data_IF_604977931972
#
_entry.id   IF_604977931972
#
_cell.length_a   1.000
_cell.length_b   1.000
_cell.length_c   1.000
_cell.angle_alpha   90.00
_cell.angle_beta   90.00
_cell.angle_gamma   90.00
#
_symmetry.space_group_name_H-M   'P 1'
#
loop_
_entity.id
_entity.type
_entity.pdbx_description
1 polymer ?
#
# COMPACT_ATOMS: atom_id res chain seq x y z
N UNK A 1 -4.22 10.20 -2.82
CA UNK A 1 -4.40 9.82 -3.74
C UNK A 1 -4.87 11.02 -4.73
N UNK A 2 -6.10 11.90 -4.60
CA UNK A 2 -6.91 12.72 -5.48
C UNK A 2 -5.53 14.12 -5.68
N UNK A 3 -5.04 14.43 -4.33
CA UNK A 3 -4.38 15.57 -3.83
C UNK A 3 -2.96 15.33 -4.85
N UNK A 4 -2.36 14.67 -4.34
CA UNK A 4 -0.80 14.29 -4.71
C UNK A 4 -0.61 13.58 -6.11
N UNK A 5 -1.26 12.67 -6.13
CA UNK A 5 -1.62 11.36 -7.59
C UNK A 5 -2.88 11.83 -8.65
N UNK A 6 -3.34 12.96 -8.09
CA UNK A 6 -4.11 13.53 -9.11
C UNK A 6 -5.16 12.33 -9.69
N UNK A 7 -5.20 11.69 -8.72
CA UNK A 7 -6.44 10.30 -9.30
C UNK A 7 -7.87 10.40 -9.21
N UNK A 8 -8.54 10.37 -9.75
CA UNK A 8 -10.15 10.48 -9.73
C UNK A 8 -11.17 9.49 -10.37
N UNK A 9 -10.42 8.53 -10.53
CA UNK A 9 -11.31 7.24 -10.84
C UNK A 9 -12.04 6.58 -9.80
N UNK A 10 -13.05 6.69 -9.97
CA UNK A 10 -14.39 6.33 -8.91
C UNK A 10 -13.51 4.83 -8.57
N UNK A 11 -13.63 3.92 -9.13
CA UNK A 11 -13.37 2.59 -9.12
C UNK A 11 -11.99 2.23 -8.21
N UNK A 12 -10.36 3.62 -8.29
CA UNK A 12 -9.40 3.29 -8.04
C UNK A 12 -9.30 4.38 -6.38
N UNK A 13 -10.74 5.02 -6.76
CA UNK A 13 -10.85 5.93 -5.15
C UNK A 13 -11.42 4.55 -4.46
N UNK A 14 -12.68 4.30 -4.19
CA UNK A 14 -13.30 3.55 -3.67
C UNK A 14 -12.35 2.19 -3.39
N UNK A 15 -11.69 1.47 -4.16
CA UNK A 15 -10.90 0.37 -3.45
C UNK A 15 -9.97 0.89 -2.66
N UNK A 16 -9.55 2.16 -3.10
CA UNK A 16 -7.93 3.05 -1.84
C UNK A 16 -9.05 2.92 -0.54
N UNK A 17 -10.63 2.86 -0.34
CA UNK A 17 -10.84 3.50 0.69
C UNK A 17 -10.95 1.90 1.35
N UNK A 18 -11.18 0.75 0.82
CA UNK A 18 -11.51 -0.45 1.04
C UNK A 18 -10.34 -1.91 1.35
N UNK A 19 -8.80 -0.85 1.21
CA UNK A 19 -7.48 -1.64 0.61
C UNK A 19 -7.44 -2.85 1.73
N UNK A 20 -7.65 -2.12 3.11
CA UNK A 20 -7.53 -2.68 3.90
C UNK A 20 -8.45 -3.40 4.63
N UNK A 21 -10.03 -4.01 4.48
CA UNK A 21 -11.27 -3.81 4.84
C UNK A 21 -11.14 -6.25 4.92
N UNK A 22 -10.76 -6.33 4.03
CA UNK A 22 -10.84 -8.03 3.73
C UNK A 22 -9.77 -8.23 4.89
N UNK A 23 -8.71 -7.53 4.59
CA UNK A 23 -7.41 -7.95 5.73
C UNK A 23 -7.30 -8.02 7.36
N UNK A 24 -8.22 -6.83 7.80
CA UNK A 24 -8.21 -6.70 9.28
C UNK A 24 -9.50 -6.47 9.78
N UNK A 25 -10.36 -6.88 8.89
CA UNK A 25 -11.78 -7.24 9.07
C UNK A 25 -12.23 -8.38 9.35
N UNK A 26 -13.68 -8.72 8.98
CA UNK A 26 -14.37 -9.85 9.03
C UNK A 26 -15.18 -10.27 7.62
N UNK A 27 -14.86 -8.17 6.93
CA UNK A 27 -15.15 -8.37 5.27
C UNK A 27 -14.36 -9.27 4.37
N UNK A 28 -15.15 -9.98 3.32
CA UNK A 28 -14.72 -11.09 2.94
C UNK A 28 -15.01 -10.17 1.26
N UNK A 29 -14.13 -10.91 -0.02
CA UNK A 29 -13.85 -10.44 -0.80
C UNK A 29 -15.11 -10.60 -1.65
N UNK A 30 -16.09 -11.54 -1.40
CA UNK A 30 -17.47 -11.85 -1.96
C UNK A 30 -18.29 -10.55 -1.90
N UNK A 31 -18.71 -10.41 -0.58
CA UNK A 31 -19.23 -8.49 0.20
C UNK A 31 -18.42 -7.40 -0.66
N UNK A 32 -17.51 -7.70 -0.81
CA UNK A 32 -17.27 -6.57 -1.99
C UNK A 32 -17.31 -6.75 -3.44
N UNK A 33 -17.60 -7.47 -3.79
CA UNK A 33 -17.97 -7.92 -5.28
C UNK A 33 -19.46 -7.68 -5.40
N UNK A 34 -20.04 -8.32 -4.12
CA UNK A 34 -21.84 -7.84 -4.43
C UNK A 34 -21.94 -6.24 -4.56
N UNK A 35 -20.90 -5.63 -3.09
CA UNK A 35 -21.59 -4.30 -2.99
C UNK A 35 -21.02 -3.27 -3.83
N UNK A 36 -19.85 -3.83 -4.83
CA UNK A 36 -18.74 -2.30 -5.14
C UNK A 36 -18.66 -3.06 -6.67
N UNK A 37 -19.17 -4.16 -6.85
CA UNK A 37 -18.78 -4.97 -8.53
C UNK A 37 -17.30 -5.38 -8.62
N UNK A 38 -16.73 -6.13 -9.71
CA UNK A 38 -15.83 -7.04 -10.25
C UNK A 38 -14.75 -5.94 -9.76
N UNK A 39 -14.75 -4.62 -10.08
CA UNK A 39 -13.23 -4.41 -10.79
C UNK A 39 -12.55 -3.55 -9.32
N UNK A 40 -13.83 -3.45 -8.33
CA UNK A 40 -13.38 -3.25 -7.10
C UNK A 40 -12.88 -4.27 -5.93
N UNK A 41 -13.53 -5.58 -6.55
CA UNK A 41 -12.84 -6.59 -5.91
C UNK A 41 -11.57 -7.30 -6.26
N UNK A 42 -10.99 -7.30 -7.42
CA UNK A 42 -10.66 -7.15 -8.03
C UNK A 42 -9.18 -6.35 -7.62
N UNK A 43 -8.64 -5.02 -7.51
CA UNK A 43 -8.16 -4.61 -7.15
C UNK A 43 -8.10 -4.42 -5.47
N UNK A 44 -8.78 -4.63 -4.68
CA UNK A 44 -8.88 -5.08 -3.23
C UNK A 44 -8.24 -6.11 -3.10
N UNK A 45 -8.48 -7.39 -3.49
CA UNK A 45 -7.68 -8.15 -3.96
C UNK A 45 -6.11 -8.24 -4.03
N UNK A 46 -5.57 -7.27 -4.77
CA UNK A 46 -4.53 -7.40 -4.74
C UNK A 46 -3.75 -6.47 -4.28
N UNK A 47 -4.48 -5.57 -3.27
CA UNK A 47 -3.96 -5.23 -2.07
C UNK A 47 -3.88 -5.51 -0.77
N UNK A 48 -4.52 -7.17 -0.42
CA UNK A 48 -4.61 -7.75 0.32
C UNK A 48 -3.79 -8.86 0.83
N UNK A 49 -3.11 -9.07 1.70
CA UNK A 49 -1.89 -9.75 2.28
C UNK A 49 -2.57 -11.25 2.62
N UNK A 50 -1.71 -11.90 2.04
CA UNK A 50 -2.41 -13.29 2.69
C UNK A 50 -1.67 -13.76 4.34
N UNK A 51 -2.35 -13.34 5.00
CA UNK A 51 -1.83 -13.35 6.68
C UNK A 51 -1.74 -15.11 6.96
N UNK A 52 -2.16 -15.94 6.57
CA UNK A 52 -1.14 -17.36 6.45
C UNK A 52 0.23 -17.69 6.10
N UNK A 53 0.64 -16.99 5.06
CA UNK A 53 2.02 -16.71 4.72
C UNK A 53 2.72 -16.28 5.60
N UNK A 54 4.25 -16.70 5.58
CA UNK A 54 5.41 -15.75 6.63
C UNK A 54 5.45 -14.37 6.09
N UNK A 55 5.72 -13.57 6.60
CA UNK A 55 5.69 -12.28 6.39
C UNK A 55 6.97 -11.72 5.75
N UNK A 56 7.84 -12.38 5.29
CA UNK A 56 9.16 -12.32 3.92
C UNK A 56 8.45 -13.14 2.70
N UNK A 57 7.38 -13.86 2.60
CA UNK A 57 6.53 -14.08 1.96
C UNK A 57 5.74 -13.08 1.22
N UNK A 58 5.25 -12.44 2.24
CA UNK A 58 3.71 -11.34 1.93
C UNK A 58 4.78 -10.22 1.40
N UNK A 59 5.88 -9.55 2.33
CA UNK A 59 6.42 -9.00 1.49
C UNK A 59 6.86 -8.57 -0.05
N UNK A 60 7.29 -9.93 -0.26
CA UNK A 60 7.89 -10.28 -1.82
C UNK A 60 6.77 -10.20 -2.58
N UNK A 61 5.25 -10.99 -2.51
CA UNK A 61 4.30 -11.01 -3.02
C UNK A 61 3.56 -9.54 -3.13
N UNK A 62 3.71 -8.63 -2.40
CA UNK A 62 3.35 -7.13 -2.66
C UNK A 62 3.68 -6.78 -3.38
N UNK A 63 5.01 -7.03 -4.25
CA UNK A 63 5.77 -6.48 -5.70
C UNK A 63 5.52 -7.42 -7.10
N UNK A 64 5.39 -8.86 -6.59
CA UNK A 64 5.01 -9.93 -7.88
C UNK A 64 3.70 -9.89 -8.01
N UNK A 65 2.54 -9.67 -6.85
CA UNK A 65 1.27 -9.90 -7.54
C UNK A 65 0.38 -8.47 -7.78
N UNK A 66 1.13 -7.88 -7.54
CA UNK A 66 0.88 -6.36 -8.14
C UNK A 66 0.68 -5.53 -9.67
N UNK A 67 -0.21 -6.38 -10.34
CA UNK A 67 -0.15 -6.48 -11.50
C UNK A 67 -1.20 -4.92 -11.92
N UNK A 68 -1.70 -4.59 -11.79
CA UNK A 68 -2.83 -3.63 -11.76
C UNK A 68 -2.29 -2.50 -11.74
N UNK A 69 -2.39 -1.55 -12.63
CA UNK A 69 -2.07 0.26 -12.50
C UNK A 69 -2.35 0.79 -11.45
N UNK A 70 -4.32 0.21 -10.88
CA UNK A 70 -4.81 0.78 -9.69
C UNK A 70 -4.22 -0.03 -8.58
N UNK A 71 -4.56 -0.82 -8.51
CA UNK A 71 -3.48 -1.42 -7.58
C UNK A 71 -2.00 -0.82 -6.93
N UNK A 72 -1.40 -0.76 -7.68
CA UNK A 72 0.10 -0.25 -7.35
C UNK A 72 -0.12 1.31 -6.81
N UNK A 73 -1.33 1.72 -7.58
CA UNK A 73 -1.78 3.12 -7.00
C UNK A 73 -1.88 3.35 -5.68
N UNK A 74 -3.14 2.48 -5.17
CA UNK A 74 -3.40 1.81 -3.72
C UNK A 74 -1.92 2.02 -3.32
N UNK A 75 -1.14 1.00 -3.38
CA UNK A 75 0.19 0.56 -2.69
C UNK A 75 0.68 1.50 -2.36
N UNK A 76 1.36 2.66 -3.53
CA UNK A 76 1.88 3.74 -3.38
C UNK A 76 1.48 4.79 -2.61
N UNK A 77 0.14 5.06 -2.42
CA UNK A 77 -0.39 5.88 -1.90
C UNK A 77 -0.33 5.73 0.29
N UNK A 78 -0.63 4.26 0.14
CA UNK A 78 -0.36 3.36 1.40
C UNK A 78 0.30 3.52 2.13
N UNK A 79 1.67 3.26 1.07
CA UNK A 79 3.50 3.74 1.65
C UNK A 79 3.42 4.94 2.12
N UNK A 80 3.07 5.47 1.34
CA UNK A 80 2.96 7.20 1.70
C UNK A 80 2.77 7.59 2.86
N UNK A 81 1.28 7.37 2.89
CA UNK A 81 0.43 7.50 4.64
C UNK A 81 1.00 6.70 5.63
N UNK A 82 1.53 5.67 5.24
CA UNK A 82 2.29 5.06 6.93
C UNK A 82 3.92 5.50 6.76
N UNK A 83 4.39 5.57 6.11
CA UNK A 83 5.60 6.28 6.12
C UNK A 83 5.44 7.73 6.50
N UNK A 84 4.77 8.81 6.49
CA UNK A 84 4.30 10.02 7.13
C UNK A 84 3.83 10.07 8.56
N UNK A 85 2.93 8.66 8.75
CA UNK A 85 2.88 8.56 10.01
C UNK A 85 4.12 8.09 10.77
N UNK A 86 4.87 7.29 10.16
CA UNK A 86 6.18 6.66 11.29
C UNK A 86 6.40 8.33 11.79
N UNK A 87 6.54 8.90 11.11
CA UNK A 87 7.57 10.50 11.36
C UNK A 87 6.76 11.61 12.09
N UNK A 88 5.36 11.44 12.07
CA UNK A 88 4.36 12.10 13.09
C UNK A 88 4.62 11.35 14.39
N UNK A 89 5.10 9.94 14.66
CA UNK A 89 4.94 9.62 16.09
C UNK A 89 5.57 8.08 15.74
N UNK A 90 6.08 7.37 16.49
CA UNK A 90 6.68 6.08 16.60
C UNK A 90 5.31 5.43 17.04
N UNK A 91 5.43 4.08 16.67
CA UNK A 91 3.88 3.08 17.08
C UNK A 91 4.39 2.50 18.42
N UNK A 92 3.49 2.16 19.79
CA UNK A 92 3.71 1.76 20.56
C UNK A 92 4.74 0.65 20.43
N UNK A 93 5.38 0.22 21.37
CA UNK A 93 6.49 -1.03 21.50
C UNK A 93 7.22 -1.40 19.88
N UNK A 94 7.40 -0.50 18.71
CA UNK A 94 8.37 0.15 18.13
C UNK A 94 9.77 0.55 18.47
N UNK A 95 11.09 -0.40 17.90
CA UNK A 95 12.24 0.56 18.36
C UNK A 95 12.99 1.35 17.01
N UNK A 96 13.87 1.79 17.32
CA UNK A 96 14.63 2.65 16.16
C UNK A 96 15.08 1.34 15.13
N UNK A 97 15.55 0.41 15.43
CA UNK A 97 15.38 -0.83 14.39
C UNK A 97 14.27 -1.44 13.68
N UNK A 98 13.15 -0.99 13.94
CA UNK A 98 12.24 -2.02 13.47
C UNK A 98 11.58 -0.60 12.55
N UNK A 99 11.80 0.16 13.23
CA UNK A 99 11.49 1.68 12.21
C UNK A 99 12.26 1.71 11.26
N UNK A 100 13.69 1.59 10.83
CA UNK A 100 14.31 1.57 9.74
C UNK A 100 14.72 0.13 8.96
N UNK A 101 13.79 -0.76 9.42
CA UNK A 101 13.73 -1.70 8.46
C UNK A 101 12.48 -2.05 8.12
N UNK A 102 11.21 -1.05 8.48
CA UNK A 102 9.96 -0.90 7.46
C UNK A 102 10.33 -0.01 6.42
N UNK A 103 11.19 1.03 6.86
CA UNK A 103 11.64 2.44 5.62
C UNK A 103 12.38 1.21 4.94
N UNK A 104 13.62 0.51 4.74
CA UNK A 104 14.27 -0.57 4.17
C UNK A 104 13.32 -1.32 3.10
N UNK A 105 12.25 -1.80 4.06
CA UNK A 105 11.19 -3.15 2.83
C UNK A 105 10.45 -1.53 2.83
N UNK A 106 9.73 -0.62 2.91
CA UNK A 106 9.20 0.20 1.81
C UNK A 106 9.99 1.17 0.60
N UNK A 107 11.02 0.85 0.64
CA UNK A 107 11.89 1.05 -0.19
C UNK A 107 12.19 0.01 -1.53
N UNK A 108 12.10 -1.09 -0.99
CA UNK A 108 11.96 -2.75 -1.71
C UNK A 108 10.93 -1.99 -2.74
N UNK A 109 9.90 -2.13 -1.68
CA UNK A 109 8.37 -2.10 -2.45
C UNK A 109 8.32 -1.27 -3.55
N UNK A 110 8.16 0.39 -3.12
CA UNK A 110 8.19 1.52 -4.12
C UNK A 110 9.00 0.63 -5.31
N UNK A 111 10.45 0.37 -5.05
CA UNK A 111 11.26 0.64 -6.54
C UNK A 111 10.94 -1.06 -7.01
N UNK A 112 9.88 -1.49 -6.70
CA UNK A 112 8.63 -2.91 -7.28
C UNK A 112 7.59 -2.33 -8.09
N UNK A 113 7.62 -0.97 -7.68
CA UNK A 113 5.85 -0.31 -8.15
C UNK A 113 6.05 0.91 -8.96
N UNK A 114 7.96 1.45 -9.23
CA UNK A 114 7.71 2.33 -10.19
C UNK A 114 7.37 2.42 -11.26
N UNK A 115 7.20 3.42 -11.96
CA UNK A 115 6.71 3.59 -13.51
C UNK A 115 5.13 3.67 -12.90
N UNK A 116 4.46 3.97 -12.26
CA UNK A 116 3.16 4.53 -11.92
C UNK A 116 2.78 5.70 -11.69
N UNK A 117 3.44 6.19 -10.80
CA UNK A 117 2.84 7.71 -10.37
C UNK A 117 4.09 8.83 -9.79
N UNK A 118 4.71 9.52 -10.95
CA UNK A 118 6.07 10.36 -10.88
C UNK A 118 5.84 10.42 -9.61
N UNK A 119 4.79 11.54 -9.38
CA UNK A 119 4.48 12.15 -8.23
C UNK A 119 4.24 11.61 -6.73
N UNK A 120 4.11 10.63 -5.96
CA UNK A 120 4.04 9.69 -5.73
C UNK A 120 5.05 9.56 -5.16
N UNK A 121 6.09 8.57 -6.10
CA UNK A 121 7.19 7.79 -5.96
C UNK A 121 8.13 8.99 -6.04
N UNK A 122 8.43 10.14 -6.26
CA UNK A 122 8.95 11.35 -5.65
C UNK A 122 8.34 12.01 -4.39
N UNK A 123 7.96 11.92 -4.00
CA UNK A 123 7.07 12.05 -2.27
C UNK A 123 7.93 10.51 -1.63
N UNK A 124 7.77 9.49 -1.67
CA UNK A 124 8.03 8.59 -1.73
C UNK A 124 9.67 8.62 -1.27
N UNK A 125 10.23 8.79 -2.31
CA UNK A 125 12.05 8.74 -2.51
C UNK A 125 12.20 9.64 -1.61
N UNK A 126 11.70 10.97 -1.51
CA UNK A 126 11.89 12.06 -0.36
C UNK A 126 11.92 11.77 1.39
N UNK A 127 10.68 11.30 1.56
CA UNK A 127 10.58 10.61 2.92
C UNK A 127 11.40 9.28 3.44
N UNK A 128 11.30 8.54 2.17
CA UNK A 128 12.86 7.22 2.86
C UNK A 128 13.90 8.04 3.02
N UNK A 129 14.57 8.77 2.05
CA UNK A 129 15.86 8.79 2.05
C UNK A 129 16.38 10.31 2.97
N UNK A 130 14.95 10.80 3.70
CA UNK A 130 15.24 11.44 4.92
C UNK A 130 15.43 10.69 6.18
N UNK A 131 15.06 9.56 6.09
CA UNK A 131 14.92 8.72 7.38
C UNK A 131 15.94 7.52 7.32
N UNK A 132 16.42 7.53 6.02
CA UNK A 132 17.83 6.24 6.06
C UNK A 132 19.22 6.66 6.07
N UNK A 133 19.22 8.00 6.11
CA UNK A 133 20.34 8.58 6.51
C UNK A 133 20.97 8.39 8.03
#
# INVERSE_FOLDING_TARGET
LTNEAKVFDVITLVAAILHDTVEDTKTTLEEVREHFGQEVHDIVKECTDDKSLPRETRKRMQVENVLRFQAKLVHLADKLYNLRDLERGTPLGWDRRRISEYFKWSKEVVSGLKGTNENLEMLLDDVINRNLK
#
